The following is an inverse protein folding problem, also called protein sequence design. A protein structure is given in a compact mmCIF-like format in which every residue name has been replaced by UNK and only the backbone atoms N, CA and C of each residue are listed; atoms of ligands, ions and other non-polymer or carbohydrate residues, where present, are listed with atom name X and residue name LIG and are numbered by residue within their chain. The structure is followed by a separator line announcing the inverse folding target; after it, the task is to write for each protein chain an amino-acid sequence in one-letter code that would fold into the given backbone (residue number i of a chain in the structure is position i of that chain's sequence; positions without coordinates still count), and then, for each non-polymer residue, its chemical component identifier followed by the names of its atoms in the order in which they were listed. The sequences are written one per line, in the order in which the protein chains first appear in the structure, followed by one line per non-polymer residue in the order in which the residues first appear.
data_IF_024673047610
#
_entry.id   IF_024673047610
#
_cell.length_a   1.000
_cell.length_b   1.000
_cell.length_c   1.000
_cell.angle_alpha   90.00
_cell.angle_beta   90.00
_cell.angle_gamma   90.00
#
_symmetry.space_group_name_H-M   'P 1'
#
loop_
_entity.id
_entity.type
_entity.pdbx_description
1 polymer ?
#
# COMPACT_ATOMS: atom_id res chain seq x y z
N UNK A 1 -23.61 10.74 -11.15
CA UNK A 1 -22.36 10.08 -11.02
C UNK A 1 -22.73 8.66 -10.57
N UNK A 2 -22.36 7.69 -11.26
CA UNK A 2 -21.78 6.22 -10.89
C UNK A 2 -20.49 5.96 -10.78
N UNK A 3 -20.24 6.16 -9.30
CA UNK A 3 -18.78 5.98 -9.06
C UNK A 3 -18.43 4.46 -9.22
N UNK A 4 -18.90 3.58 -9.32
CA UNK A 4 -18.46 2.13 -9.31
C UNK A 4 -18.41 1.55 -10.77
N UNK A 5 -17.64 1.26 -11.08
CA UNK A 5 -17.57 0.14 -12.24
C UNK A 5 -17.82 -1.18 -11.56
N UNK A 6 -19.08 -1.61 -12.13
CA UNK A 6 -19.47 -2.99 -11.27
C UNK A 6 -19.59 -3.77 -12.25
N UNK A 7 -17.64 -4.39 -12.03
CA UNK A 7 -18.04 -5.58 -12.97
C UNK A 7 -18.54 -6.77 -12.81
N UNK A 8 -18.85 -7.31 -14.23
CA UNK A 8 -19.90 -8.37 -13.80
C UNK A 8 -19.06 -10.09 -13.30
N UNK A 9 -19.41 -9.67 -12.09
CA UNK A 9 -18.61 -10.81 -10.83
C UNK A 9 -19.50 -12.09 -11.29
N UNK A 10 -18.86 -13.08 -11.00
CA UNK A 10 -19.55 -14.50 -11.34
C UNK A 10 -19.62 -15.38 -9.95
N UNK A 11 -18.82 -15.03 -9.05
CA UNK A 11 -19.17 -16.05 -8.11
C UNK A 11 -19.85 -15.02 -6.57
N UNK A 12 -20.87 -16.21 -6.11
CA UNK A 12 -20.70 -15.33 -4.45
C UNK A 12 -19.33 -14.69 -3.91
N UNK A 13 -20.52 -13.72 -3.04
CA UNK A 13 -19.10 -13.17 -2.19
C UNK A 13 -18.49 -11.77 -2.93
N UNK A 14 -18.32 -11.91 -3.96
CA UNK A 14 -17.47 -11.12 -4.74
C UNK A 14 -17.53 -9.78 -5.07
N UNK A 15 -19.17 -8.96 -5.33
CA UNK A 15 -19.11 -7.73 -5.08
C UNK A 15 -19.26 -7.04 -3.62
N UNK A 16 -19.13 -8.02 -2.21
CA UNK A 16 -19.26 -7.44 -1.08
C UNK A 16 -17.83 -7.37 -1.00
N UNK A 17 -17.37 -8.55 -1.36
CA UNK A 17 -15.32 -8.01 -1.40
C UNK A 17 -14.92 -7.34 -1.86
N UNK A 18 -15.45 -7.27 -3.35
CA UNK A 18 -15.02 -6.26 -3.81
C UNK A 18 -15.10 -4.48 -3.26
N UNK A 19 -16.38 -4.46 -3.08
CA UNK A 19 -16.67 -2.53 -2.47
C UNK A 19 -16.35 -2.93 -1.05
N UNK A 20 -15.63 -3.93 -0.25
CA UNK A 20 -15.35 -3.61 0.79
C UNK A 20 -13.59 -2.75 0.73
N UNK A 21 -12.66 -3.37 -0.40
CA UNK A 21 -11.51 -3.06 -0.63
C UNK A 21 -11.59 -1.70 -1.29
N UNK A 22 -12.77 -0.99 -2.31
CA UNK A 22 -12.88 -0.24 -2.61
C UNK A 22 -13.26 1.02 -1.06
N UNK A 23 -13.97 0.31 -0.02
CA UNK A 23 -14.25 1.43 0.65
C UNK A 23 -12.97 1.63 1.69
N UNK A 24 -11.90 0.89 1.64
CA UNK A 24 -10.62 0.97 2.93
C UNK A 24 -9.72 1.80 2.49
N UNK A 25 -10.14 1.93 0.83
CA UNK A 25 -8.96 2.59 -0.03
C UNK A 25 -9.51 4.38 -0.99
N UNK A 26 -10.00 4.62 0.14
CA UNK A 26 -10.50 5.92 -0.14
C UNK A 26 -9.42 7.27 0.21
N UNK A 27 -8.93 7.94 -0.79
CA UNK A 27 -8.30 8.96 -0.25
C UNK A 27 -8.82 9.94 0.85
N UNK A 28 -7.72 10.22 1.57
CA UNK A 28 -8.11 11.23 2.59
C UNK A 28 -8.16 12.76 1.93
N UNK A 29 -9.07 13.72 2.45
CA UNK A 29 -8.67 15.19 1.76
C UNK A 29 -7.37 16.00 2.59
N UNK A 30 -6.50 16.72 1.52
CA UNK A 30 -5.44 17.13 2.15
C UNK A 30 -5.34 18.70 2.60
N UNK A 31 -5.24 19.18 3.58
CA UNK A 31 -5.59 20.70 3.55
C UNK A 31 -4.51 21.34 2.36
N UNK A 32 -4.98 22.48 2.19
CA UNK A 32 -4.07 23.45 1.06
C UNK A 32 -2.95 23.51 1.03
N UNK A 33 -2.87 24.18 2.50
CA UNK A 33 -1.86 24.54 3.19
C UNK A 33 -0.68 23.65 4.12
N UNK A 34 -1.58 22.26 3.99
CA UNK A 34 -0.23 21.52 4.26
C UNK A 34 1.26 21.17 3.83
N UNK A 35 2.14 20.71 4.18
CA UNK A 35 3.18 20.58 4.08
C UNK A 35 3.58 19.50 4.64
N UNK A 36 5.26 19.16 4.17
CA UNK A 36 6.02 18.14 4.68
C UNK A 36 7.22 18.12 3.99
N UNK A 37 7.87 17.63 5.47
CA UNK A 37 9.53 18.48 5.73
C UNK A 37 9.89 16.87 4.66
N UNK A 38 11.12 17.61 3.86
CA UNK A 38 11.90 17.29 2.73
C UNK A 38 13.11 17.90 2.75
N UNK A 39 14.10 16.32 2.39
CA UNK A 39 15.39 16.96 2.73
C UNK A 39 15.92 15.97 1.42
N UNK A 40 17.29 16.29 0.75
CA UNK A 40 17.77 15.39 -0.18
C UNK A 40 17.88 14.01 0.13
N UNK A 41 18.04 13.65 1.58
CA UNK A 41 18.23 12.70 1.95
C UNK A 41 17.24 11.52 2.38
N UNK A 42 15.87 12.63 2.62
CA UNK A 42 14.97 11.75 2.69
C UNK A 42 14.39 11.16 1.19
N UNK A 43 14.74 12.19 0.37
CA UNK A 43 13.82 11.98 -0.49
C UNK A 43 14.88 10.84 -1.84
N UNK A 44 16.17 10.69 -1.31
CA UNK A 44 17.14 9.57 -2.04
C UNK A 44 16.28 8.60 -1.31
N UNK A 45 16.40 8.20 -0.13
CA UNK A 45 15.77 7.11 1.01
C UNK A 45 14.70 6.46 0.12
N UNK A 46 13.46 7.24 -0.03
CA UNK A 46 11.96 6.93 -0.58
C UNK A 46 12.46 6.69 -2.06
N UNK A 47 13.19 7.16 -2.87
CA UNK A 47 13.34 6.98 -4.27
C UNK A 47 14.07 5.46 -4.48
N UNK A 48 14.66 5.03 -3.32
CA UNK A 48 15.77 3.81 -3.97
C UNK A 48 14.89 2.64 -3.64
N UNK A 49 14.09 2.76 -4.13
CA UNK A 49 13.13 1.28 -4.20
C UNK A 49 13.90 -0.06 -3.97
N UNK A 50 15.21 0.48 -5.00
CA UNK A 50 16.05 -1.25 -4.83
C UNK A 50 16.96 -1.07 -4.26
N UNK A 51 16.99 -0.89 -2.60
CA UNK A 51 17.84 -1.14 -1.85
C UNK A 51 16.54 -2.10 -0.87
N UNK A 52 17.68 -3.11 -0.45
CA UNK A 52 16.90 -4.81 -0.02
C UNK A 52 15.62 -4.04 0.97
N UNK A 53 16.11 -3.28 1.90
CA UNK A 53 15.58 -2.57 3.31
C UNK A 53 14.92 -1.86 2.89
N UNK A 54 13.99 -1.18 1.92
CA UNK A 54 13.23 -0.34 1.44
C UNK A 54 11.86 -0.97 1.49
N UNK A 55 10.82 -0.98 2.10
CA UNK A 55 9.47 -1.19 2.51
C UNK A 55 9.07 -2.14 1.58
N UNK A 56 8.61 -1.25 0.13
CA UNK A 56 8.33 -1.92 -0.90
C UNK A 56 9.04 -3.32 -1.19
N UNK A 57 10.49 -3.84 -0.87
CA UNK A 57 11.16 -4.88 -1.23
C UNK A 57 10.79 -5.68 -0.30
N UNK A 58 10.77 -5.20 1.51
CA UNK A 58 10.55 -5.83 1.94
C UNK A 58 8.72 -6.89 1.79
N UNK A 59 7.71 -5.67 1.49
CA UNK A 59 6.19 -6.33 1.57
C UNK A 59 6.32 -6.91 0.27
N UNK A 60 7.04 -7.14 -0.98
CA UNK A 60 7.15 -8.13 -2.23
C UNK A 60 7.50 -9.33 -1.96
N UNK A 61 8.31 -9.67 -0.69
CA UNK A 61 9.66 -10.61 -0.50
C UNK A 61 8.01 -11.66 0.48
N UNK A 62 7.14 -10.97 0.78
CA UNK A 62 6.02 -11.61 1.81
C UNK A 62 4.70 -11.22 0.63
N UNK A 63 4.48 -11.25 -0.19
CA UNK A 63 3.72 -11.73 -1.07
C UNK A 63 3.68 -13.11 -1.22
N UNK A 64 2.11 -13.91 -1.61
CA UNK A 64 2.34 -15.04 -1.79
C UNK A 64 3.16 -15.61 -2.92
N UNK A 65 3.21 -16.78 -2.47
CA UNK A 65 4.80 -16.84 -4.21
C UNK A 65 3.71 -17.35 -5.43
N UNK A 66 1.98 -17.86 -5.05
CA UNK A 66 1.44 -18.25 -6.48
C UNK A 66 0.33 -17.12 -6.07
N UNK A 67 -0.60 -17.08 -7.04
CA UNK A 67 -1.82 -15.78 -7.22
C UNK A 67 -2.76 -16.84 -6.66
N UNK A 68 -3.96 -16.11 -6.17
CA UNK A 68 -4.88 -17.00 -5.70
C UNK A 68 -6.15 -17.29 -6.60
N UNK A 69 -6.70 -16.58 -6.96
CA UNK A 69 -7.29 -15.77 -8.53
C UNK A 69 -7.02 -16.31 -9.66
N UNK A 70 -5.73 -15.99 -10.21
CA UNK A 70 -5.35 -17.07 -11.46
C UNK A 70 -5.12 -18.24 -11.33
N UNK A 71 -5.60 -19.12 -10.16
CA UNK A 71 -5.92 -20.57 -9.93
C UNK A 71 -6.91 -21.08 -10.12
N UNK A 72 -6.96 -22.35 -11.11
CA UNK A 72 -7.95 -23.13 -10.96
C UNK A 72 -9.45 -22.78 -11.03
N UNK A 73 -9.97 -22.73 -12.42
CA UNK A 73 -11.46 -23.31 -11.99
C UNK A 73 -11.32 -24.72 -13.34
N UNK A 74 -11.97 -25.51 -12.78
CA UNK A 74 -11.79 -27.18 -13.39
C UNK A 74 -12.04 -27.04 -14.79
N UNK A 75 -12.02 -26.53 -15.64
CA UNK A 75 -12.03 -26.08 -17.02
C UNK A 75 -10.67 -25.52 -17.81
N UNK A 76 -10.03 -24.56 -16.74
CA UNK A 76 -9.15 -24.16 -17.59
C UNK A 76 -8.31 -23.98 -16.10
N UNK A 77 -6.45 -24.37 -16.82
CA UNK A 77 -5.46 -24.28 -15.58
C UNK A 77 -5.11 -23.02 -15.46
N UNK A 78 -5.31 -21.93 -15.21
CA UNK A 78 -4.20 -20.71 -14.84
C UNK A 78 -3.88 -21.07 -13.40
N UNK A 79 -2.41 -21.35 -13.85
CA UNK A 79 -1.41 -21.80 -12.71
C UNK A 79 -0.28 -20.90 -12.99
N UNK A 80 -0.08 -20.17 -11.85
CA UNK A 80 1.50 -19.85 -11.43
C UNK A 80 2.26 -21.04 -11.01
N UNK A 81 1.73 -21.71 -10.28
CA UNK A 81 2.80 -23.24 -10.42
C UNK A 81 3.35 -23.30 -11.51
N UNK A 82 4.40 -23.47 -11.80
CA UNK A 82 5.39 -24.20 -12.50
C UNK A 82 6.03 -22.61 -13.24
N UNK A 83 5.12 -21.47 -13.15
CA UNK A 83 5.38 -20.41 -13.79
C UNK A 83 6.54 -19.86 -13.54
N UNK A 84 7.50 -19.24 -13.89
CA UNK A 84 8.87 -18.87 -13.52
C UNK A 84 8.57 -17.70 -13.95
N UNK A 85 8.95 -16.65 -12.59
CA UNK A 85 8.52 -15.08 -12.65
C UNK A 85 9.62 -14.68 -13.63
N UNK A 86 10.63 -14.77 -13.44
CA UNK A 86 11.28 -14.48 -14.18
C UNK A 86 11.77 -14.72 -15.78
N UNK A 87 10.93 -15.36 -16.65
CA UNK A 87 10.61 -15.42 -18.17
C UNK A 87 9.82 -14.87 -18.28
N UNK A 88 10.69 -13.98 -19.80
CA UNK A 88 9.93 -12.50 -20.73
C UNK A 88 8.83 -13.50 -21.66
N UNK A 89 7.61 -12.86 -21.08
CA UNK A 89 6.48 -13.30 -21.77
C UNK A 89 6.39 -12.78 -23.36
N UNK A 90 6.29 -12.91 -24.20
CA UNK A 90 6.13 -12.42 -25.77
C UNK A 90 4.47 -11.75 -25.51
N UNK A 91 4.50 -10.78 -26.22
CA UNK A 91 3.57 -9.66 -26.44
C UNK A 91 2.42 -10.88 -26.95
N UNK A 92 2.65 -11.55 -28.15
CA UNK A 92 1.56 -12.26 -28.76
C UNK A 92 1.04 -13.66 -28.38
N UNK A 93 1.84 -13.71 -26.92
CA UNK A 93 1.18 -14.59 -26.28
C UNK A 93 -0.50 -14.85 -26.09
N UNK A 94 -1.07 -15.47 -25.39
CA UNK A 94 -2.29 -15.38 -25.16
C UNK A 94 -2.62 -14.70 -23.84
N UNK A 95 -3.57 -13.94 -23.99
CA UNK A 95 -4.29 -12.86 -22.78
C UNK A 95 -3.92 -13.86 -21.49
N UNK A 96 -4.01 -14.98 -21.26
CA UNK A 96 -4.05 -15.13 -20.28
C UNK A 96 -2.40 -16.09 -19.51
N UNK A 97 -1.47 -16.04 -20.58
CA UNK A 97 0.03 -15.88 -20.54
C UNK A 97 0.39 -14.72 -20.26
N UNK A 98 0.11 -13.89 -20.88
CA UNK A 98 0.47 -12.10 -20.55
C UNK A 98 0.10 -11.64 -19.29
N UNK A 99 -1.00 -12.01 -18.67
CA UNK A 99 -1.27 -12.45 -16.93
C UNK A 99 -0.50 -12.33 -16.27
N UNK A 100 0.01 -13.56 -16.55
CA UNK A 100 1.03 -14.36 -15.71
C UNK A 100 2.09 -13.32 -15.39
N UNK A 101 2.95 -12.61 -16.79
CA UNK A 101 3.39 -11.85 -17.01
C UNK A 101 3.60 -10.44 -16.43
N UNK A 102 2.22 -10.13 -16.27
CA UNK A 102 2.17 -8.56 -16.05
C UNK A 102 1.78 -8.91 -13.87
N UNK A 103 1.39 -9.97 -13.42
CA UNK A 103 1.48 -10.26 -12.18
C UNK A 103 3.02 -10.27 -11.47
N UNK A 104 4.00 -11.04 -12.39
CA UNK A 104 5.23 -11.15 -11.92
C UNK A 104 6.18 -9.77 -12.16
N UNK A 105 5.45 -8.84 -13.41
CA UNK A 105 6.30 -7.69 -13.30
C UNK A 105 5.56 -6.50 -12.01
N UNK A 106 4.07 -6.59 -11.83
CA UNK A 106 3.90 -6.32 -10.61
C UNK A 106 4.70 -6.57 -9.76
N UNK A 107 5.32 -7.43 -9.06
CA UNK A 107 5.76 -8.37 -7.97
C UNK A 107 7.54 -7.77 -8.22
N UNK A 108 7.78 -6.89 -9.08
CA UNK A 108 9.11 -6.71 -9.17
C UNK A 108 9.83 -7.19 -10.27
N UNK A 109 9.13 -8.90 -10.90
CA UNK A 109 10.29 -9.52 -11.26
C UNK A 109 10.26 -8.78 -13.35
N UNK A 110 11.20 -9.57 -13.70
CA UNK A 110 10.88 -9.11 -15.37
C UNK A 110 11.89 -8.03 -15.63
N UNK A 111 12.11 -7.48 -17.28
CA UNK A 111 12.66 -6.69 -17.58
C UNK A 111 12.90 -5.29 -16.82
N UNK A 112 14.63 -5.04 -16.60
CA UNK A 112 15.04 -3.96 -15.66
C UNK A 112 13.63 -2.55 -16.00
N UNK A 113 13.26 -2.11 -17.13
CA UNK A 113 12.12 -1.68 -17.54
C UNK A 113 10.98 -1.66 -16.63
N UNK A 114 10.50 -2.97 -16.35
CA UNK A 114 9.34 -3.10 -16.21
C UNK A 114 9.21 -3.84 -14.07
N UNK A 115 10.50 -3.74 -13.91
CA UNK A 115 10.87 -4.00 -12.44
C UNK A 115 10.60 -3.03 -11.37
N UNK A 116 10.06 -1.72 -11.92
CA UNK A 116 9.41 -0.66 -11.23
C UNK A 116 7.81 -0.66 -11.35
N UNK A 117 7.42 -1.80 -11.76
CA UNK A 117 5.12 -1.40 -12.04
C UNK A 117 5.00 -1.70 -10.83
N UNK A 118 5.88 -2.69 -9.94
CA UNK A 118 5.23 -3.24 -8.49
C UNK A 118 5.42 -1.46 -7.35
N UNK A 119 6.53 -1.31 -7.47
CA UNK A 119 6.96 0.00 -6.77
C UNK A 119 5.85 1.21 -7.12
N UNK A 120 5.38 1.23 -8.70
CA UNK A 120 4.54 2.36 -9.10
C UNK A 120 2.90 1.78 -8.50
N UNK A 121 2.88 0.80 -8.14
CA UNK A 121 1.81 0.85 -7.56
C UNK A 121 1.70 0.92 -6.36
N UNK A 122 2.99 0.58 -5.12
CA UNK A 122 2.94 0.81 -3.63
C UNK A 122 3.20 2.32 -3.25
N UNK A 123 3.76 3.01 -4.61
CA UNK A 123 3.93 4.52 -4.53
C UNK A 123 2.30 5.01 -4.09
N UNK A 124 1.62 4.74 -5.17
CA UNK A 124 -0.17 5.08 -4.81
C UNK A 124 -0.77 4.84 -4.02
N UNK A 125 -0.36 3.98 -2.98
CA UNK A 125 -0.42 3.00 -1.76
C UNK A 125 -0.16 4.27 -0.83
N UNK A 126 0.72 5.09 -1.14
CA UNK A 126 2.00 6.03 -0.41
C UNK A 126 2.05 6.89 -0.92
N UNK A 127 1.44 7.64 -1.48
CA UNK A 127 1.20 9.29 -2.23
C UNK A 127 1.93 10.04 -1.41
N UNK A 128 2.80 10.56 -2.15
CA UNK A 128 3.40 11.90 -1.46
C UNK A 128 2.98 13.42 -2.18
N UNK A 129 2.33 13.93 -1.55
CA UNK A 129 1.43 14.97 -2.31
C UNK A 129 2.78 16.04 -2.60
N UNK A 130 2.61 16.59 -4.18
CA UNK A 130 3.52 17.51 -4.79
C UNK A 130 3.72 18.85 -4.29
N UNK A 131 2.02 19.18 -3.62
CA UNK A 131 1.76 20.28 -3.43
C UNK A 131 2.33 20.10 -2.33
N UNK A 132 2.34 19.29 -1.02
CA UNK A 132 2.80 19.86 0.02
C UNK A 132 4.19 19.51 0.09
N UNK A 133 5.34 19.16 -0.34
CA UNK A 133 6.87 19.54 -0.44
C UNK A 133 6.99 20.27 -1.14
N UNK A 134 6.12 21.37 -2.09
CA UNK A 134 6.57 22.55 -2.56
C UNK A 134 6.29 23.37 -1.56
N UNK A 135 5.05 23.52 -1.27
CA UNK A 135 4.96 24.08 0.05
C UNK A 135 6.15 24.36 1.10
N UNK A 136 6.16 23.19 1.73
CA UNK A 136 7.78 22.86 2.29
C UNK A 136 8.78 23.78 2.05
N UNK A 137 9.47 23.72 0.63
CA UNK A 137 10.56 24.75 0.14
C UNK A 137 10.16 25.76 -0.07
N UNK A 138 8.92 26.63 0.02
CA UNK A 138 8.37 27.95 -0.45
C UNK A 138 8.53 27.91 1.12
N UNK A 139 8.05 27.74 2.13
CA UNK A 139 8.36 28.00 3.68
C UNK A 139 9.86 28.48 4.04
N UNK A 140 10.45 27.42 3.51
CA UNK A 140 12.14 27.07 4.06
C UNK A 140 12.78 28.45 3.10
N UNK A 141 12.06 28.74 1.93
CA UNK A 141 13.19 30.17 1.34
C UNK A 141 12.40 31.48 2.00
N UNK A 142 11.12 31.02 2.53
CA UNK A 142 10.97 32.70 2.72
C UNK A 142 11.46 33.14 4.23
N UNK A 143 11.42 32.05 5.22
CA UNK A 143 12.38 31.56 6.82
C UNK A 143 13.53 32.37 5.97
N UNK A 144 14.27 31.39 5.01
CA UNK A 144 16.10 31.87 4.98
C UNK A 144 16.13 33.27 4.61
N UNK A 145 15.61 34.09 3.64
CA UNK A 145 15.47 35.29 3.89
C UNK A 145 14.97 36.33 4.53
N UNK A 146 14.36 35.74 5.38
CA UNK A 146 13.60 36.80 6.71
C UNK A 146 14.37 36.69 8.42
N UNK A 147 15.26 35.68 7.90
CA UNK A 147 16.54 35.44 9.06
C UNK A 147 17.41 36.14 9.33
N UNK A 148 18.18 36.68 10.63
CA UNK A 148 19.08 37.30 10.97
C UNK A 148 20.50 36.73 10.98
N UNK A 149 20.84 34.98 10.60
CA UNK A 149 21.54 34.52 10.74
C UNK A 149 23.09 35.23 9.80
N UNK A 150 23.93 34.61 9.83
CA UNK A 150 25.11 34.67 8.76
C UNK A 150 25.26 34.64 7.44
N UNK A 151 25.66 35.20 6.56
CA UNK A 151 25.78 34.96 5.34
C UNK A 151 26.20 33.56 5.06
N UNK A 152 27.33 32.92 5.92
CA UNK A 152 27.95 31.49 5.49
C UNK A 152 26.50 30.59 6.08
N UNK A 153 25.71 30.81 7.21
CA UNK A 153 24.53 29.86 7.67
C UNK A 153 23.57 29.93 6.58
N UNK A 154 23.15 30.78 6.02
CA UNK A 154 22.82 31.05 4.54
C UNK A 154 22.71 30.47 3.93
N UNK A 155 24.09 30.65 3.87
CA UNK A 155 24.58 29.68 2.04
C UNK A 155 24.94 28.03 2.28
N UNK A 156 24.82 28.12 3.46
CA UNK A 156 24.63 26.28 3.64
C UNK A 156 23.42 25.45 3.49
N UNK A 157 22.56 26.80 4.17
CA UNK A 157 21.16 26.44 4.56
C UNK A 157 20.54 25.95 2.94
N UNK A 158 20.81 27.26 1.87
CA UNK A 158 20.47 27.98 0.47
C UNK A 158 20.99 26.52 -0.04
N UNK A 159 21.92 26.23 0.08
CA UNK A 159 22.39 24.41 -0.84
C UNK A 159 21.75 23.38 -0.14
N UNK A 160 21.25 23.41 1.14
CA UNK A 160 20.88 21.70 1.54
C UNK A 160 19.33 22.39 0.91
N UNK A 161 18.62 23.08 0.60
CA UNK A 161 17.49 23.73 0.22
C UNK A 161 17.08 23.21 -1.15
N UNK A 162 18.75 23.37 -2.18
CA UNK A 162 18.78 23.61 -3.47
C UNK A 162 18.72 22.22 -3.80
N UNK A 163 19.87 21.78 -3.17
CA UNK A 163 19.99 20.06 -3.26
C UNK A 163 18.55 19.38 -3.09
N UNK A 164 18.02 19.56 -2.16
CA UNK A 164 16.32 18.84 -1.66
C UNK A 164 15.41 19.27 -2.92
N UNK A 165 15.15 20.56 -3.33
CA UNK A 165 14.62 20.72 -4.52
C UNK A 165 14.93 19.71 -5.64
N UNK A 166 15.97 20.21 -6.40
CA UNK A 166 16.46 19.19 -7.72
C UNK A 166 16.33 17.51 -7.35
N UNK A 167 16.68 17.37 -6.35
CA UNK A 167 16.20 15.52 -5.80
C UNK A 167 14.53 15.75 -6.22
N UNK A 168 13.84 16.66 -5.18
CA UNK A 168 12.14 15.84 -5.79
C UNK A 168 12.16 16.34 -6.98
N UNK A 169 12.73 17.56 -7.57
CA UNK A 169 12.38 17.31 -9.14
C UNK A 169 12.83 16.74 -9.79
N UNK A 170 13.64 15.94 -9.96
CA UNK A 170 14.26 14.91 -10.17
C UNK A 170 13.28 13.44 -10.25
N UNK A 171 13.31 13.16 -9.27
CA UNK A 171 12.03 12.02 -8.18
C UNK A 171 10.52 12.18 -9.38
N UNK A 172 9.76 13.68 -9.12
CA UNK A 172 8.79 14.01 -9.32
C UNK A 172 8.66 13.30 -10.66
N UNK A 173 9.38 13.50 -11.62
CA UNK A 173 9.70 13.50 -13.33
C UNK A 173 9.56 12.27 -13.66
N UNK A 174 10.52 11.53 -13.27
CA UNK A 174 10.93 9.76 -13.15
C UNK A 174 9.55 9.37 -12.92
N UNK A 175 8.63 9.76 -11.42
CA UNK A 175 7.03 8.84 -11.26
C UNK A 175 6.14 8.90 -12.36
N UNK A 176 6.53 10.29 -12.20
CA UNK A 176 5.51 10.76 -13.83
C UNK A 176 5.68 9.60 -15.00
N UNK A 177 6.85 9.51 -15.25
CA UNK A 177 7.22 8.61 -16.26
C UNK A 177 6.51 6.79 -16.15
N UNK A 178 6.79 6.37 -14.78
CA UNK A 178 6.91 5.39 -13.86
C UNK A 178 5.11 5.35 -14.30
N UNK A 179 4.58 6.27 -13.97
CA UNK A 179 3.14 6.24 -13.49
C UNK A 179 2.10 6.13 -15.02
N UNK A 180 3.31 6.84 -16.31
CA UNK A 180 2.22 6.43 -17.68
C UNK A 180 2.73 4.87 -17.89
N UNK A 181 3.99 4.67 -18.12
CA UNK A 181 4.08 2.59 -18.21
C UNK A 181 3.26 1.73 -17.15
N UNK A 182 2.40 2.25 -16.15
CA UNK A 182 1.83 1.89 -15.17
C UNK A 182 0.66 1.82 -15.30
N UNK A 183 0.20 2.79 -15.53
CA UNK A 183 -1.47 3.20 -16.48
C UNK A 183 -1.48 2.85 -17.88
N UNK A 184 -0.29 2.44 -18.62
CA UNK A 184 -1.04 1.39 -19.97
C UNK A 184 -0.70 0.18 -19.88
N UNK A 185 -0.48 -0.46 -18.77
CA UNK A 185 -0.86 -2.02 -18.31
C UNK A 185 -1.48 -1.93 -17.61
N UNK A 186 -1.86 -1.23 -16.58
CA UNK A 186 -2.58 -1.80 -15.66
C UNK A 186 -4.50 -1.64 -16.12
N UNK A 187 -4.25 -0.58 -16.47
CA UNK A 187 -5.68 0.12 -16.40
C UNK A 187 -6.16 -0.50 -18.12
N UNK A 188 -4.89 -0.19 -19.04
CA UNK A 188 -5.62 -0.25 -20.43
C UNK A 188 -5.00 -1.47 -21.27
N UNK A 189 -4.70 -3.02 -20.11
CA UNK A 189 -4.28 -3.84 -20.53
C UNK A 189 -5.04 -4.98 -19.41
N UNK A 190 -4.70 -5.27 -18.72
CA UNK A 190 -5.09 -5.96 -17.29
C UNK A 190 -6.16 -5.46 -16.73
N UNK A 191 -6.26 -4.69 -16.14
CA UNK A 191 -8.23 -4.05 -15.97
C UNK A 191 -9.31 -4.28 -16.94
N UNK A 192 -8.91 -3.33 -18.41
CA UNK A 192 -9.39 -3.61 -19.96
C UNK A 192 -9.43 -5.27 -19.86
N UNK A 193 -8.74 -6.16 -19.50
CA UNK A 193 -9.25 -7.68 -19.91
C UNK A 193 -10.30 -8.02 -19.56
N UNK A 194 -9.64 -8.03 -17.80
CA UNK A 194 -11.09 -8.38 -17.14
C UNK A 194 -12.13 -8.14 -17.30
N UNK A 195 -12.92 -7.09 -17.56
CA UNK A 195 -14.43 -6.80 -17.64
C UNK A 195 -14.27 -6.68 -19.14
N UNK A 196 -13.66 -7.32 -19.96
CA UNK A 196 -14.10 -7.46 -21.21
C UNK A 196 -14.79 -8.67 -21.90
N UNK A 197 -16.22 -8.21 -22.69
CA UNK A 197 -16.58 -9.19 -23.55
C UNK A 197 -16.34 -9.74 -24.62
N UNK A 198 -14.92 -9.59 -25.14
CA UNK A 198 -14.83 -9.75 -26.16
C UNK A 198 -14.04 -11.76 -25.96
N UNK A 199 -14.51 -12.20 -27.02
CA UNK A 199 -13.70 -13.79 -26.77
C UNK A 199 -12.38 -13.95 -26.75
N UNK A 200 -11.70 -13.23 -26.99
CA UNK A 200 -10.83 -13.66 -27.15
C UNK A 200 -10.15 -13.32 -25.25
N UNK A 201 -10.75 -12.64 -24.44
CA UNK A 201 -10.66 -12.41 -23.21
C UNK A 201 -11.94 -13.11 -22.42
N UNK A 202 -12.51 -14.36 -22.93
CA UNK A 202 -13.63 -15.08 -22.28
C UNK A 202 -13.01 -15.86 -21.04
N UNK A 203 -11.60 -16.49 -21.44
CA UNK A 203 -11.07 -17.20 -20.37
C UNK A 203 -10.63 -16.49 -18.97
N UNK A 204 -10.36 -14.70 -18.68
CA UNK A 204 -10.04 -13.96 -18.30
C UNK A 204 -11.12 -13.87 -17.12
N UNK A 205 -11.27 -14.15 -15.36
CA UNK A 205 -12.32 -13.87 -14.41
C UNK A 205 -12.42 -12.45 -14.12
N UNK A 206 -13.38 -11.79 -14.04
CA UNK A 206 -13.69 -10.74 -13.57
C UNK A 206 -12.84 -10.55 -11.97
N UNK A 207 -12.71 -11.17 -11.32
CA UNK A 207 -12.74 -11.66 -9.71
C UNK A 207 -11.15 -11.31 -10.07
N UNK A 208 -10.01 -11.41 -10.54
CA UNK A 208 -9.10 -10.95 -10.75
C UNK A 208 -8.40 -9.56 -10.54
N UNK A 209 -9.20 -9.12 -10.61
CA UNK A 209 -9.63 -7.51 -10.46
C UNK A 209 -9.08 -7.33 -8.74
N UNK A 210 -9.53 -7.99 -8.13
CA UNK A 210 -9.01 -7.76 -6.58
C UNK A 210 -8.11 -9.32 -6.15
N UNK A 211 -7.01 -9.56 -7.19
CA UNK A 211 -5.96 -10.84 -6.86
C UNK A 211 -4.94 -9.88 -5.81
N UNK A 212 -5.54 -11.25 -4.53
CA UNK A 212 -4.88 -10.55 -2.96
C UNK A 212 -3.23 -10.94 -3.42
N UNK A 213 -2.41 -11.53 -4.44
CA UNK A 213 -1.44 -11.45 -4.28
C UNK A 213 -0.06 -10.43 -5.01
N UNK A 214 -1.08 -9.66 -5.23
CA UNK A 214 0.03 -8.68 -5.77
C UNK A 214 -1.32 -7.16 -5.30
N UNK A 215 -1.00 -5.68 -5.55
CA UNK A 215 -1.20 -4.85 -5.06
C UNK A 215 -2.35 -4.04 -5.53
N UNK A 216 -3.57 -4.34 -5.47
CA UNK A 216 -5.03 -4.70 -6.07
C UNK A 216 -4.90 -2.76 -7.17
N UNK A 217 -3.85 -1.92 -7.28
CA UNK A 217 -3.94 -0.37 -7.79
C UNK A 217 -5.28 0.10 -6.87
N UNK A 218 -5.11 1.56 -6.41
CA UNK A 218 -6.31 2.20 -5.85
C UNK A 218 -6.71 3.00 -6.94
N UNK A 219 -7.84 3.11 -6.77
CA UNK A 219 -8.45 4.33 -7.95
C UNK A 219 -7.83 5.67 -8.53
N UNK A 220 -8.15 6.28 -6.64
CA UNK A 220 -6.70 7.45 -6.60
C UNK A 220 -5.95 7.41 -5.76
N UNK A 221 -5.37 8.18 -5.88
CA UNK A 221 -3.54 8.21 -4.78
C UNK A 221 -3.84 8.35 -3.33
N UNK A 222 -3.48 7.19 -2.31
CA UNK A 222 -3.77 7.45 -1.33
C UNK A 222 -2.61 8.15 -0.37
N UNK A 223 -2.91 9.39 -0.34
CA UNK A 223 -2.09 10.70 0.56
C UNK A 223 -1.78 10.08 1.70
N UNK A 224 -0.88 10.65 2.03
CA UNK A 224 0.05 10.43 3.37
C UNK A 224 0.59 11.47 3.33
N UNK A 225 0.77 12.33 4.59
CA UNK A 225 1.51 13.50 4.74
C UNK A 225 2.74 13.02 6.23
N UNK A 226 3.75 12.28 5.46
CA UNK A 226 5.11 12.54 6.73
C UNK A 226 4.98 13.82 7.82
N UNK A 227 5.87 13.00 8.90
CA UNK A 227 5.63 13.94 9.62
C UNK A 227 7.54 14.20 10.33
N UNK A 228 8.41 13.86 9.56
CA UNK A 228 9.14 13.58 9.88
C UNK A 228 10.40 13.97 8.25
N UNK A 229 11.29 13.83 8.61
CA UNK A 229 12.73 14.29 7.21
C UNK A 229 12.75 12.35 6.90
N UNK A 230 12.54 11.41 7.63
CA UNK A 230 12.74 10.38 7.45
C UNK A 230 11.55 9.54 7.19
N UNK A 231 10.76 10.11 5.50
CA UNK A 231 9.99 9.07 5.24
C UNK A 231 9.79 7.83 5.23
N UNK A 232 11.20 7.16 4.83
CA UNK A 232 11.23 5.00 4.39
C UNK A 232 10.67 4.62 6.47
N UNK A 233 11.27 5.28 7.29
CA UNK A 233 11.13 5.02 8.90
C UNK A 233 9.65 4.90 9.40
N UNK A 234 8.67 5.93 8.30
CA UNK A 234 7.33 6.36 8.76
C UNK A 234 6.51 5.34 8.43
N UNK A 235 6.57 4.92 7.41
CA UNK A 235 5.57 3.93 7.20
C UNK A 235 5.28 2.52 7.67
N UNK A 236 6.13 2.27 8.25
CA UNK A 236 5.70 1.15 8.90
C UNK A 236 4.73 1.02 10.03
N UNK A 237 4.34 2.09 10.62
CA UNK A 237 3.72 2.75 11.16
C UNK A 237 2.42 3.25 10.32
N UNK A 238 2.31 3.60 9.63
CA UNK A 238 1.29 4.00 8.20
C UNK A 238 0.82 2.71 8.09
N UNK A 239 1.09 1.92 8.05
CA UNK A 239 0.90 0.23 7.45
C UNK A 239 0.41 -0.48 8.50
N UNK A 240 1.02 -0.32 9.83
CA UNK A 240 -0.02 -0.61 10.96
C UNK A 240 -1.40 -0.03 10.97
N UNK A 241 -1.43 1.02 10.66
CA UNK A 241 -2.42 2.02 11.07
C UNK A 241 -3.48 1.86 10.26
N UNK A 242 -2.88 1.54 8.95
CA UNK A 242 -3.95 1.34 7.63
C UNK A 242 -3.51 -0.10 6.37
N UNK A 243 -3.47 -0.86 7.33
CA UNK A 243 -3.71 -2.54 6.47
C UNK A 243 -4.06 -2.77 5.43
N UNK A 244 -4.54 -1.88 4.38
CA UNK A 244 -4.98 -1.66 3.30
C UNK A 244 -4.08 -1.73 2.27
N UNK A 245 -2.84 -0.71 2.94
CA UNK A 245 -1.61 0.26 2.32
C UNK A 245 -0.33 -0.93 1.56
N UNK A 246 -0.22 -2.13 2.33
CA UNK A 246 0.50 -2.69 2.26
C UNK A 246 -0.15 -4.04 1.19
N UNK A 247 -1.84 -4.31 0.90
CA UNK A 247 -2.10 -5.26 0.71
C UNK A 247 -2.48 -6.26 1.50
N UNK A 248 -2.68 -5.61 2.97
CA UNK A 248 -3.06 -6.99 4.52
C UNK A 248 -1.89 -7.64 4.47
N UNK A 249 -0.62 -7.61 3.97
CA UNK A 249 0.62 -8.60 4.46
C UNK A 249 0.87 -8.79 5.82
N UNK A 250 0.17 -8.09 6.52
CA UNK A 250 0.30 -8.00 8.36
C UNK A 250 -1.06 -8.09 8.70
N UNK A 251 -1.96 -8.92 8.09
CA UNK A 251 -3.28 -8.55 8.85
C UNK A 251 -3.89 -9.43 7.66
N UNK A 252 -3.39 -10.70 7.17
CA UNK A 252 -4.26 -11.36 5.99
C UNK A 252 -5.72 -11.81 6.56
N UNK A 253 -5.88 -11.91 7.74
CA UNK A 253 -7.23 -12.68 8.41
C UNK A 253 -8.08 -11.24 8.10
N UNK A 254 -7.76 -10.30 7.90
CA UNK A 254 -8.78 -8.72 8.05
C UNK A 254 -8.98 -8.31 6.31
N UNK A 255 -8.48 -9.07 5.33
CA UNK A 255 -8.39 -8.87 4.07
C UNK A 255 -9.64 -9.35 3.53
N UNK A 256 -10.16 -7.97 2.77
CA UNK A 256 -11.99 -8.77 2.30
C UNK A 256 -11.58 -9.96 1.73
N UNK A 257 -10.86 -10.48 0.44
CA UNK A 257 -10.80 -11.70 -0.27
C UNK A 257 -11.11 -12.96 0.83
N UNK A 258 -10.13 -12.80 2.12
CA UNK A 258 -9.99 -13.45 3.17
C UNK A 258 -11.64 -14.02 4.10
N UNK A 259 -11.77 -12.62 4.24
CA UNK A 259 -13.17 -12.60 5.32
C UNK A 259 -14.79 -12.68 4.56
N UNK A 260 -14.84 -12.11 3.36
CA UNK A 260 -15.87 -12.33 2.06
C UNK A 260 -16.01 -12.98 1.21
N UNK A 261 -14.68 -13.08 0.46
CA UNK A 261 -14.82 -14.08 -0.94
C UNK A 261 -14.28 -15.42 -0.79
N UNK A 262 -13.49 -15.95 0.15
CA UNK A 262 -13.04 -16.89 0.44
C UNK A 262 -14.06 -17.85 0.87
N UNK A 263 -14.67 -17.24 2.46
CA UNK A 263 -15.89 -18.28 2.64
C UNK A 263 -17.20 -18.90 1.71
N UNK A 264 -17.36 -17.94 0.59
CA UNK A 264 -18.33 -18.31 -0.24
C UNK A 264 -17.90 -18.75 -1.32
N UNK A 265 -16.22 -19.25 -1.33
CA UNK A 265 -15.96 -20.00 -2.99
C UNK A 265 -14.45 -20.85 -1.98
N UNK A 266 -14.70 -21.50 -1.07
CA UNK A 266 -13.54 -22.57 -0.43
C UNK A 266 -12.35 -23.25 -1.54
N UNK A 267 -13.00 -23.49 -2.83
CA UNK A 267 -12.35 -23.99 -3.70
C UNK A 267 -10.81 -23.16 -4.20
N UNK A 268 -11.08 -21.90 -4.25
CA UNK A 268 -9.64 -20.96 -4.07
C UNK A 268 -8.95 -20.95 -2.87
N UNK A 269 -7.79 -20.90 -3.32
CA UNK A 269 -6.36 -20.40 -2.32
C UNK A 269 -7.25 -19.76 -1.52
N UNK A 270 -6.51 -19.56 -0.56
CA UNK A 270 -6.66 -18.33 0.63
C UNK A 270 -5.13 -17.54 0.37
N UNK A 271 -5.82 -16.18 0.53
CA UNK A 271 -4.28 -15.46 0.83
C UNK A 271 -3.68 -15.38 1.86
N UNK A 272 -2.32 -15.91 2.15
CA UNK A 272 -1.36 -16.39 2.66
C UNK A 272 -0.11 -15.95 2.65
N UNK A 273 0.24 -14.77 3.53
CA UNK A 273 1.71 -14.69 3.26
C UNK A 273 2.57 -15.03 3.26
N UNK A 274 3.93 -14.86 2.29
CA UNK A 274 4.97 -16.08 2.38
C UNK A 274 5.63 -16.53 3.72
N UNK A 275 5.43 -16.03 4.84
CA UNK A 275 5.88 -16.24 6.08
C UNK A 275 5.27 -16.63 7.42
N UNK A 276 3.69 -17.01 6.62
CA UNK A 276 2.52 -17.50 8.18
C UNK A 276 2.30 -19.15 6.74
N UNK A 277 1.19 -19.32 7.80
CA UNK A 277 0.62 -20.83 6.98
C UNK A 277 -0.87 -20.55 6.93
N UNK A 278 -1.45 -21.44 6.00
CA UNK A 278 -2.76 -21.49 5.95
C UNK A 278 -4.06 -21.97 7.15
N UNK A 279 -3.43 -22.63 7.62
CA UNK A 279 -3.81 -22.77 9.36
C UNK A 279 -3.95 -21.75 10.27
N UNK A 280 -2.62 -20.69 10.34
CA UNK A 280 -2.69 -19.93 11.20
C UNK A 280 -3.48 -18.84 10.24
N UNK A 281 -3.58 -18.08 9.90
CA UNK A 281 -4.80 -16.83 8.65
C UNK A 281 -5.91 -17.86 9.30
N UNK A 282 -5.81 -18.52 8.45
CA UNK A 282 -7.40 -19.36 8.78
C UNK A 282 -8.36 -19.41 9.93
N UNK A 283 -7.56 -19.86 10.99
CA UNK A 283 -8.26 -19.47 12.59
C UNK A 283 -8.93 -18.06 12.52
N UNK A 284 -7.78 -17.17 11.96
CA UNK A 284 -7.94 -15.63 12.43
C UNK A 284 -9.05 -14.61 11.94
N UNK A 285 -9.89 -15.81 10.57
CA UNK A 285 -10.55 -15.09 9.94
C UNK A 285 -11.99 -15.25 10.82
N UNK A 286 -12.48 -14.11 10.86
CA UNK A 286 -13.64 -13.86 11.35
C UNK A 286 -14.85 -13.30 10.05
N UNK A 287 -15.82 -14.02 9.27
CA UNK A 287 -16.35 -13.97 8.09
C UNK A 287 -17.31 -12.29 8.47
N UNK A 288 -17.29 -11.52 7.29
CA UNK A 288 -17.91 -10.59 6.86
C UNK A 288 -18.71 -11.03 7.33
N UNK A 289 -19.67 -9.91 8.54
CA UNK A 289 -20.91 -10.08 8.88
C UNK A 289 -22.10 -9.44 7.89
N UNK A 290 -22.02 -9.22 6.83
CA UNK A 290 -23.13 -8.82 5.56
C UNK A 290 -22.99 -10.08 4.64
N UNK A 291 -22.15 -11.50 4.55
CA UNK A 291 -22.84 -12.28 3.91
C UNK A 291 -24.17 -13.21 4.99
N UNK A 292 -24.97 -13.82 4.39
CA UNK A 292 -26.09 -14.22 4.52
C UNK A 292 -25.60 -15.49 4.96
N UNK A 293 -25.93 -16.50 5.59
CA UNK A 293 -25.78 -18.23 6.42
C UNK A 293 -25.60 -18.87 4.59
N UNK A 294 -26.81 -18.57 3.89
CA UNK A 294 -27.02 -19.42 2.36
C UNK A 294 -25.73 -18.97 1.41
N UNK A 295 -24.90 -17.78 1.68
CA UNK A 295 -23.21 -17.72 0.77
C UNK A 295 -22.45 -18.06 1.37
N UNK A 296 -22.53 -18.66 2.69
CA UNK A 296 -21.02 -19.62 2.97
C UNK A 296 -21.27 -20.62 2.83
N UNK A 297 -20.16 -20.91 2.20
CA UNK A 297 -20.24 -22.73 1.94
C UNK A 297 -19.62 -22.98 3.73
N UNK A 298 -20.81 -24.14 3.49
CA UNK A 298 -20.52 -25.29 5.42
C UNK A 298 -19.86 -25.40 5.34
N UNK A 299 -18.15 -25.92 4.57
CA UNK A 299 -17.31 -26.49 5.46
C UNK A 299 -15.73 -25.47 4.63
N UNK A 300 -16.35 -24.30 4.77
CA UNK A 300 -15.31 -23.05 4.45
C UNK A 300 -14.06 -23.05 5.06
N UNK A 301 -14.07 -23.80 6.78
CA UNK A 301 -13.29 -23.43 7.82
C UNK A 301 -12.63 -24.87 7.81
N UNK A 302 -13.06 -25.97 7.46
CA UNK A 302 -12.92 -27.48 7.64
C UNK A 302 -11.45 -27.41 7.67
N UNK A 303 -10.31 -26.97 6.94
CA UNK A 303 -9.31 -26.69 6.65
C UNK A 303 -8.52 -26.38 7.82
N UNK A 304 -9.12 -25.33 8.79
CA UNK A 304 -8.26 -24.90 9.53
C UNK A 304 -9.22 -24.91 11.29
N UNK A 305 -10.27 -25.44 11.35
CA UNK A 305 -10.67 -25.22 12.49
C UNK A 305 -10.03 -26.48 13.45
N UNK A 306 -9.76 -25.94 14.50
CA UNK A 306 -9.42 -26.77 16.12
C UNK A 306 -10.48 -28.42 15.93
N UNK A 307 -9.56 -29.30 16.16
CA UNK A 307 -10.27 -30.69 16.74
C UNK A 307 -11.04 -30.33 17.67
N UNK A 308 -12.43 -30.84 17.53
CA UNK A 308 -13.06 -30.65 18.86
C UNK A 308 -12.68 -31.28 20.26
N UNK A 309 -12.10 -30.39 21.25
CA UNK A 309 -11.59 -30.98 22.49
C UNK A 309 -12.88 -31.90 22.60
N UNK A 310 -12.38 -33.24 23.14
CA UNK A 310 -13.24 -34.04 23.80
C UNK A 310 -12.86 -33.47 25.45
N UNK A 311 -14.57 -33.17 25.81
CA UNK A 311 -14.37 -31.90 26.83
C UNK A 311 -14.26 -33.16 28.15
N UNK A 312 -12.78 -32.66 28.64
CA UNK A 312 -12.65 -33.25 30.40
C UNK A 312 -12.86 -32.05 30.96
N UNK A 313 -14.13 -32.28 31.29
CA UNK A 313 -14.31 -31.46 32.78
C UNK A 313 -13.23 -31.65 33.70
N UNK A 314 -12.66 -30.27 33.93
CA UNK A 314 -12.12 -30.40 35.65
C UNK A 314 -11.81 -28.82 35.86
N UNK A 315 -12.57 -28.01 36.63
CA UNK A 315 -12.05 -27.15 37.72
C UNK A 315 -11.06 -25.88 37.54
N UNK A 316 -12.06 -24.63 37.30
CA UNK A 316 -11.14 -23.86 37.80
C UNK A 316 -10.61 -23.16 39.19
N UNK A 317 -10.37 -21.84 39.22
CA UNK A 317 -9.74 -20.60 39.26
C UNK A 317 -9.10 -19.89 40.22
N UNK A 318 -7.71 -19.24 40.01
CA UNK A 318 -7.41 -18.00 40.86
C UNK A 318 -6.60 -17.21 40.08
N UNK A 319 -6.75 -15.70 40.60
CA UNK A 319 -6.18 -14.70 39.49
C UNK A 319 -5.04 -13.84 40.37
N UNK A 320 -4.40 -13.30 39.10
CA UNK A 320 -3.21 -12.05 39.83
C UNK A 320 -3.13 -11.18 38.76
N UNK A 321 -3.62 -10.02 39.56
CA UNK A 321 -3.60 -8.85 38.71
C UNK A 321 -1.88 -7.94 38.66
N UNK A 322 -1.64 -6.91 37.52
CA UNK A 322 -0.73 -6.57 37.21
C UNK A 322 0.26 -5.74 37.43
N UNK A 323 1.37 -5.34 36.77
CA UNK A 323 2.28 -3.64 37.15
C UNK A 323 2.15 -2.65 35.98
N UNK A 324 1.82 -1.32 36.10
CA UNK A 324 2.27 -1.09 35.05
C UNK A 324 3.28 -0.23 34.78
N UNK A 325 3.18 0.22 33.52
CA UNK A 325 3.79 1.66 32.47
C UNK A 325 5.66 1.70 32.64
N UNK A 326 5.80 2.20 31.34
CA UNK A 326 6.52 3.44 30.68
C UNK A 326 8.21 3.04 30.97
N UNK A 327 8.74 3.07 30.26
CA UNK A 327 10.39 3.51 29.83
C UNK A 327 10.48 3.88 28.14
N UNK A 328 10.36 4.95 27.96
CA UNK A 328 10.51 5.94 26.50
C UNK A 328 12.06 5.37 26.78
N UNK A 329 12.88 4.99 25.32
CA UNK A 329 14.52 5.14 25.25
C UNK A 329 14.26 5.92 23.27
N UNK A 330 15.13 7.65 24.26
CA UNK A 330 15.77 8.17 23.58
C UNK A 330 16.56 7.62 22.78
N UNK A 331 16.59 7.87 21.39
CA UNK A 331 17.48 7.72 20.73
C UNK A 331 18.18 9.44 19.91
N UNK A 332 19.25 9.54 20.31
CA UNK A 332 19.95 10.85 19.75
C UNK A 332 19.93 10.58 18.41
N UNK A 333 19.20 11.45 17.77
CA UNK A 333 19.80 12.10 16.20
C UNK A 333 20.37 13.53 16.40
N UNK A 334 21.63 13.41 16.30
CA UNK A 334 22.56 14.28 16.33
C UNK A 334 22.75 15.22 15.19
N UNK A 335 22.20 16.28 14.43
CA UNK A 335 22.37 17.38 13.96
C UNK A 335 22.71 16.80 12.54
N UNK A 336 21.30 17.08 11.39
CA UNK A 336 21.13 18.10 10.61
C UNK A 336 19.65 18.38 9.97
N UNK A 337 19.26 19.34 11.12
CA UNK A 337 17.80 19.31 11.10
C UNK A 337 17.21 20.85 10.62
N UNK A 338 18.40 21.82 10.20
CA UNK A 338 17.98 22.97 9.74
C UNK A 338 16.49 23.26 9.08
N UNK A 339 16.52 21.91 7.96
CA UNK A 339 14.63 22.45 7.35
C UNK A 339 13.40 21.85 8.29
N UNK A 340 14.12 21.17 8.96
CA UNK A 340 12.66 20.60 10.34
C UNK A 340 12.48 21.48 11.30
N UNK A 341 13.53 21.70 11.55
CA UNK A 341 14.18 23.31 12.38
C UNK A 341 13.09 24.55 11.99
N UNK A 342 13.34 25.01 10.42
CA UNK A 342 12.51 26.06 9.74
C UNK A 342 11.49 25.71 9.58
N UNK A 343 11.10 24.59 9.26
CA UNK A 343 9.44 23.97 8.60
C UNK A 343 8.91 24.47 10.03
N UNK A 344 8.80 23.61 11.09
CA UNK A 344 8.96 23.63 12.68
C UNK A 344 8.32 25.18 13.48
N UNK A 345 9.65 26.63 12.93
CA UNK A 345 9.72 27.53 13.48
C UNK A 345 8.54 28.53 12.59
N UNK A 346 8.44 28.15 11.07
CA UNK A 346 7.55 28.62 10.42
C UNK A 346 6.01 27.84 10.90
N UNK A 347 5.89 26.80 11.18
CA UNK A 347 4.44 26.44 11.77
C UNK A 347 4.22 27.26 13.39
N UNK A 348 4.75 27.41 14.05
CA UNK A 348 5.03 28.40 15.21
C UNK A 348 4.76 30.10 14.62
N UNK A 349 4.93 30.33 13.82
CA UNK A 349 5.05 31.44 13.96
C UNK A 349 3.54 31.84 12.93
N UNK A 350 2.86 31.03 12.31
CA UNK A 350 1.75 31.33 11.72
C UNK A 350 0.82 31.33 12.44
N UNK A 351 0.99 30.27 13.42
CA UNK A 351 -0.25 30.07 15.09
C UNK A 351 -0.30 31.27 15.99
N UNK A 352 1.27 32.52 15.49
CA UNK A 352 1.20 33.42 16.13
C UNK A 352 0.64 34.90 15.54
N UNK A 353 0.64 34.83 14.32
CA UNK A 353 -0.02 35.75 13.24
C UNK A 353 -1.78 36.09 13.40
N UNK A 354 -2.46 35.05 13.38
CA UNK A 354 -3.45 34.35 13.77
C UNK A 354 -4.02 34.95 15.52
N UNK A 355 -3.08 35.34 16.23
CA UNK A 355 -3.55 35.65 17.95
C UNK A 355 -3.27 37.06 17.55
N UNK A 356 -2.98 37.77 16.94
CA UNK A 356 -2.50 39.59 16.51
C UNK A 356 -3.36 40.16 16.23
N UNK A 357 -4.62 39.73 15.01
CA UNK A 357 -5.31 40.64 14.48
C UNK A 357 -6.97 40.95 14.77
N UNK A 358 -6.99 40.62 16.68
CA UNK A 358 -8.11 40.43 16.92
C UNK A 358 -7.65 41.65 18.48
N UNK A 359 -7.19 42.29 18.00
CA UNK A 359 -6.53 43.41 18.79
C UNK A 359 -6.32 44.97 18.26
N UNK A 360 -6.79 45.83 18.52
CA UNK A 360 -7.00 47.24 18.09
C UNK A 360 -7.09 48.00 16.37
N UNK A 361 -8.21 47.94 16.55
CA UNK A 361 -9.37 49.10 16.13
C UNK A 361 -10.53 48.54 16.23
#
# INVERSE_FOLDING_TARGET
ATPYLAPEFRFPGTSKCWIQILNCELPTPIPGDAWIAATAAGIKAFKDFKNTDHPWQQLRRRLPEHACLFVACSYMTFDTHGFDPSVKVFQRAPPTTRVNGYWSNFRGYGDPVDIDLGFSDWERYHWIPAPAVENCFRIATKELEGNNWSPEAKAKVRAELDEAKAEWLAYAAERNKRWDRFRAKIIYQVWRWFVSKEPKFAALHTESLFESSMLGCPFDNLTWLPKTTDWVSEISALDAAEPWRNGWVDAPAQHPYNTTFFPCNPRFPLFVPANTTREEVGRQIVVCPDLTPNEIAADWDAGFREPAQASDESSGPEPSEPPASAATSHVALDNSDHLQVLAQAAASAELQGDAREDGDD
#
